data_IF_905775678643
#
_entry.id   IF_905775678643
#
_cell.length_a   1.000
_cell.length_b   1.000
_cell.length_c   1.000
_cell.angle_alpha   90.00
_cell.angle_beta   90.00
_cell.angle_gamma   90.00
#
_symmetry.space_group_name_H-M   'P 1'
#
loop_
_entity.id
_entity.type
_entity.pdbx_description
1 polymer ?
#
# COMPACT_ATOMS: atom_id res chain seq x y z
N UNK A 1 -2.58 -26.56 -4.51
CA UNK A 1 -3.47 -25.65 -4.40
C UNK A 1 -4.76 -26.06 -4.95
N UNK A 2 -5.84 -25.56 -4.33
CA UNK A 2 -6.93 -25.78 -4.45
C UNK A 2 -7.57 -25.07 -4.75
N UNK A 3 -8.45 -25.37 -6.09
CA UNK A 3 -9.58 -24.33 -6.62
C UNK A 3 -10.88 -24.21 -6.18
N UNK A 4 -11.33 -22.68 -6.16
CA UNK A 4 -12.11 -22.16 -5.90
C UNK A 4 -13.69 -22.92 -6.04
N UNK A 5 -14.23 -23.43 -5.19
CA UNK A 5 -15.46 -24.28 -5.52
C UNK A 5 -17.29 -23.44 -5.46
N UNK A 6 -17.96 -23.77 -5.44
CA UNK A 6 -19.73 -23.34 -4.96
C UNK A 6 -19.52 -21.48 -5.48
N UNK A 7 -19.97 -20.93 -4.35
CA UNK A 7 -20.37 -19.40 -4.57
C UNK A 7 -19.05 -18.74 -4.78
N UNK A 8 -17.87 -19.28 -4.19
CA UNK A 8 -16.28 -18.50 -4.46
C UNK A 8 -15.99 -18.63 -5.48
N UNK A 9 -16.65 -19.70 -6.59
CA UNK A 9 -15.82 -20.26 -7.93
C UNK A 9 -16.58 -19.52 -8.93
N UNK A 10 -18.10 -19.26 -8.19
CA UNK A 10 -19.08 -18.37 -9.48
C UNK A 10 -18.74 -16.90 -9.62
N UNK A 11 -18.55 -16.45 -7.84
CA UNK A 11 -17.84 -14.88 -8.34
C UNK A 11 -16.66 -14.64 -8.48
N UNK A 12 -15.94 -15.41 -9.07
CA UNK A 12 -14.09 -15.08 -9.23
C UNK A 12 -14.36 -15.10 -10.68
N UNK A 13 -15.21 -16.14 -11.01
CA UNK A 13 -15.86 -16.29 -12.63
C UNK A 13 -16.30 -14.89 -13.14
N UNK A 14 -16.95 -14.63 -12.66
CA UNK A 14 -18.11 -13.32 -12.80
C UNK A 14 -17.43 -12.12 -12.70
N UNK A 15 -16.56 -12.26 -12.01
CA UNK A 15 -15.86 -10.77 -11.58
C UNK A 15 -14.68 -11.17 -12.84
N UNK A 16 -14.11 -12.08 -13.50
CA UNK A 16 -13.13 -12.16 -14.14
C UNK A 16 -13.79 -12.05 -15.65
N UNK A 17 -15.26 -12.12 -15.99
CA UNK A 17 -16.29 -11.79 -16.99
C UNK A 17 -15.28 -10.58 -18.04
N UNK A 18 -15.19 -10.85 -19.71
CA UNK A 18 -14.58 -9.77 -20.40
C UNK A 18 -13.02 -9.66 -20.14
N UNK A 19 -12.72 -10.18 -19.27
CA UNK A 19 -11.41 -9.46 -18.63
C UNK A 19 -10.33 -10.15 -19.55
N UNK A 20 -9.44 -9.07 -20.05
CA UNK A 20 -8.46 -9.25 -21.41
C UNK A 20 -7.18 -8.79 -21.33
N UNK A 21 -7.44 -7.57 -19.94
CA UNK A 21 -5.68 -7.08 -19.31
C UNK A 21 -6.11 -7.29 -18.08
N UNK A 22 -4.46 -7.72 -17.17
CA UNK A 22 -4.61 -7.43 -15.86
C UNK A 22 -3.10 -6.57 -15.77
N UNK A 23 -3.54 -5.50 -15.48
CA UNK A 23 -1.98 -4.56 -14.72
C UNK A 23 -1.97 -4.82 -12.97
N UNK A 24 -0.76 -5.25 -12.98
CA UNK A 24 -0.70 -5.20 -11.42
C UNK A 24 0.70 -3.79 -10.96
N UNK A 25 0.31 -3.13 -10.67
CA UNK A 25 1.35 -1.86 -9.87
C UNK A 25 1.90 -2.55 -8.47
N UNK A 26 2.74 -1.34 -7.81
CA UNK A 26 3.46 -1.95 -7.00
C UNK A 26 4.19 -3.04 -6.92
N UNK A 27 4.57 -4.01 -7.97
CA UNK A 27 4.76 -5.25 -8.26
C UNK A 27 6.07 -5.34 -6.98
N UNK A 28 6.73 -4.83 -6.18
CA UNK A 28 7.38 -5.45 -5.39
C UNK A 28 7.17 -5.94 -4.13
N UNK A 29 5.86 -5.65 -3.65
CA UNK A 29 5.30 -6.07 -2.73
C UNK A 29 4.72 -7.28 -3.30
N UNK A 30 4.70 -7.44 -4.35
CA UNK A 30 4.31 -8.86 -4.70
C UNK A 30 5.63 -10.13 -4.77
N UNK A 31 4.82 -11.52 -3.97
CA UNK A 31 5.64 -12.31 -3.50
C UNK A 31 5.57 -13.05 -4.51
N UNK A 32 5.96 -14.70 -4.63
CA UNK A 32 6.04 -15.98 -5.27
C UNK A 32 4.92 -16.15 -5.11
N UNK A 33 4.45 -16.83 -2.95
CA UNK A 33 3.44 -16.93 -2.99
C UNK A 33 2.01 -16.59 -3.68
N UNK A 34 1.68 -15.37 -3.56
CA UNK A 34 0.56 -14.01 -4.01
C UNK A 34 0.45 -14.23 -5.57
N UNK A 35 2.45 -14.09 -6.11
CA UNK A 35 2.09 -14.36 -7.48
C UNK A 35 1.71 -15.54 -8.20
N UNK A 36 2.09 -16.77 -7.26
CA UNK A 36 1.25 -18.18 -7.71
C UNK A 36 -0.19 -18.47 -7.85
N UNK A 37 -0.80 -17.51 -6.36
CA UNK A 37 -2.23 -17.75 -6.75
C UNK A 37 -2.67 -17.21 -7.14
N UNK A 38 -2.13 -15.48 -7.67
CA UNK A 38 -3.10 -15.05 -8.96
C UNK A 38 -3.06 -15.23 -9.90
N UNK A 39 -2.02 -16.03 -10.61
CA UNK A 39 -1.80 -16.93 -11.77
C UNK A 39 -2.74 -18.21 -12.38
N UNK A 40 -3.15 -19.28 -10.17
CA UNK A 40 -3.87 -20.24 -10.98
C UNK A 40 -5.24 -19.69 -10.74
N UNK A 41 -5.15 -18.40 -10.16
CA UNK A 41 -6.89 -18.33 -9.83
C UNK A 41 -7.48 -17.60 -10.94
N UNK A 42 -6.36 -17.08 -11.87
CA UNK A 42 -6.91 -16.64 -13.20
C UNK A 42 -7.58 -17.77 -14.25
N UNK A 43 -6.64 -18.97 -14.04
CA UNK A 43 -6.61 -20.24 -14.78
C UNK A 43 -7.93 -20.80 -14.76
N UNK A 44 -8.42 -20.49 -13.19
CA UNK A 44 -9.62 -20.80 -12.63
C UNK A 44 -11.23 -19.97 -13.07
N UNK A 45 -10.78 -19.07 -13.15
CA UNK A 45 -12.40 -17.65 -13.66
C UNK A 45 -11.63 -17.08 -14.97
N UNK A 46 -10.95 -16.79 -15.54
CA UNK A 46 -10.94 -16.48 -16.75
C UNK A 46 -11.58 -17.47 -18.00
N UNK A 47 -12.28 -16.80 -18.82
CA UNK A 47 -13.16 -17.75 -19.58
C UNK A 47 -13.52 -18.60 -18.82
N UNK A 48 -14.41 -18.29 -17.69
CA UNK A 48 -15.06 -19.50 -16.99
C UNK A 48 -13.90 -20.99 -16.56
N UNK A 49 -12.89 -20.48 -16.78
CA UNK A 49 -11.89 -21.93 -16.63
C UNK A 49 -11.62 -22.76 -17.81
N UNK A 50 -12.25 -22.25 -18.80
CA UNK A 50 -12.02 -23.15 -19.96
C UNK A 50 -10.60 -23.24 -20.77
N UNK A 51 -9.70 -22.09 -20.48
CA UNK A 51 -8.33 -22.62 -20.95
C UNK A 51 -7.59 -22.68 -19.21
N UNK A 52 -8.16 -23.39 -18.50
CA UNK A 52 -7.29 -23.58 -17.08
C UNK A 52 -5.75 -24.46 -17.61
N UNK A 53 -5.41 -25.07 -18.85
CA UNK A 53 -3.91 -25.34 -19.38
C UNK A 53 -3.46 -24.08 -19.46
N UNK A 54 -3.58 -22.93 -19.84
CA UNK A 54 -3.23 -21.81 -20.81
C UNK A 54 -2.42 -21.19 -19.20
N UNK A 55 -1.42 -20.30 -19.48
CA UNK A 55 -0.99 -20.03 -18.10
C UNK A 55 -1.90 -18.02 -17.69
N UNK A 56 -1.93 -17.65 -16.95
CA UNK A 56 -2.91 -16.78 -16.65
C UNK A 56 -4.54 -16.87 -17.16
N UNK A 57 -5.17 -18.29 -17.69
CA UNK A 57 -6.25 -18.20 -17.78
C UNK A 57 -6.59 -18.25 -19.61
N UNK A 58 -5.43 -17.70 -20.25
CA UNK A 58 -5.13 -17.14 -21.52
C UNK A 58 -5.42 -16.10 -21.73
N UNK A 59 -5.49 -15.23 -20.65
CA UNK A 59 -5.81 -13.29 -21.00
C UNK A 59 -4.25 -12.81 -21.65
N UNK A 60 -4.89 -12.44 -22.87
CA UNK A 60 -4.09 -11.59 -23.47
C UNK A 60 -2.92 -10.78 -23.14
N UNK A 61 -2.72 -9.98 -22.61
CA UNK A 61 -2.45 -9.37 -21.68
C UNK A 61 -1.81 -9.27 -20.21
N UNK A 62 -0.75 -9.45 -19.72
CA UNK A 62 -0.24 -9.50 -18.24
C UNK A 62 0.80 -8.19 -17.67
N UNK A 63 0.49 -7.38 -16.98
CA UNK A 63 1.73 -6.21 -16.82
C UNK A 63 1.70 -6.23 -15.51
N UNK A 64 2.95 -6.00 -15.25
CA UNK A 64 3.55 -5.74 -13.74
C UNK A 64 4.40 -4.48 -13.29
N UNK A 65 4.27 -3.38 -12.90
CA UNK A 65 4.20 -2.23 -12.97
C UNK A 65 5.36 -1.94 -11.58
N UNK A 66 6.24 -1.30 -11.14
CA UNK A 66 6.65 -1.15 -9.93
C UNK A 66 8.31 -1.24 -10.23
N UNK A 67 8.87 -1.52 -8.65
CA UNK A 67 10.23 -0.78 -8.82
C UNK A 67 10.46 -2.32 -7.33
N UNK A 68 11.66 -2.76 -8.16
CA UNK A 68 12.31 -3.98 -7.16
C UNK A 68 13.07 -3.31 -5.95
N UNK A 69 13.69 -2.18 -5.97
CA UNK A 69 14.33 -1.68 -4.92
C UNK A 69 13.28 -0.84 -4.10
N UNK A 70 12.32 -0.97 -3.71
CA UNK A 70 10.96 -0.42 -2.89
C UNK A 70 11.35 -1.27 -2.10
N UNK A 71 10.06 -0.62 -1.27
CA UNK A 71 9.59 -2.14 -0.44
C UNK A 71 9.93 -3.22 -0.32
N UNK A 72 9.71 -4.62 0.07
CA UNK A 72 9.56 -6.17 -0.32
C UNK A 72 8.49 -6.64 0.28
N UNK A 73 7.75 -7.40 -0.29
CA UNK A 73 6.76 -8.04 0.36
C UNK A 73 6.72 -8.54 1.51
N UNK A 74 5.57 -8.48 2.20
CA UNK A 74 5.72 -9.00 3.43
C UNK A 74 5.11 -10.26 4.16
N UNK A 75 6.18 -10.83 4.83
CA UNK A 75 5.63 -12.33 5.20
C UNK A 75 6.04 -13.48 4.00
N UNK A 76 6.52 -12.77 2.58
CA UNK A 76 6.47 -13.62 1.60
C UNK A 76 8.25 -13.47 0.83
N UNK A 77 8.31 -14.13 0.03
CA UNK A 77 9.60 -13.96 -0.82
C UNK A 77 9.98 -13.05 -2.09
N UNK A 78 10.20 -12.19 -2.13
CA UNK A 78 10.70 -11.59 -3.49
C UNK A 78 11.06 -12.52 -4.76
N UNK A 79 9.97 -12.10 -6.16
CA UNK A 79 9.51 -13.25 -6.95
C UNK A 79 11.33 -13.04 -7.75
N UNK A 80 11.97 -12.54 -7.74
CA UNK A 80 13.30 -12.77 -8.04
C UNK A 80 14.61 -13.57 -7.38
N UNK A 81 13.69 -14.28 -5.85
CA UNK A 81 14.79 -14.71 -5.08
C UNK A 81 14.22 -15.89 -5.08
N UNK A 82 13.50 -16.40 -5.79
CA UNK A 82 12.74 -18.36 -6.15
C UNK A 82 12.92 -19.31 -4.95
N UNK A 83 13.09 -18.62 -3.66
CA UNK A 83 13.20 -19.38 -2.62
C UNK A 83 12.16 -19.98 -1.53
N UNK A 84 10.98 -20.14 -1.96
CA UNK A 84 9.81 -20.59 -1.67
C UNK A 84 9.93 -21.43 -1.59
N UNK A 85 9.52 -22.68 -0.40
CA UNK A 85 9.05 -23.85 -0.34
C UNK A 85 7.52 -24.35 -0.62
N UNK A 86 6.91 -23.20 -0.60
CA UNK A 86 4.98 -23.75 -0.36
C UNK A 86 4.69 -23.93 -1.95
N UNK A 87 4.15 -24.60 -2.42
CA UNK A 87 3.53 -25.31 -3.88
C UNK A 87 2.81 -24.14 -4.65
N UNK A 88 2.28 -23.09 -3.84
CA UNK A 88 1.95 -21.78 -4.32
C UNK A 88 3.36 -21.01 -4.98
N UNK A 89 4.27 -20.42 -4.17
CA UNK A 89 5.26 -19.89 -4.07
C UNK A 89 6.41 -20.78 -5.49
N UNK A 90 6.51 -22.07 -5.10
CA UNK A 90 7.19 -22.77 -5.96
C UNK A 90 7.08 -22.14 -7.47
N UNK A 91 5.00 -22.10 -7.46
CA UNK A 91 4.51 -22.21 -8.77
C UNK A 91 4.90 -20.39 -9.05
N UNK A 92 4.61 -19.32 -8.34
CA UNK A 92 5.11 -18.33 -8.50
C UNK A 92 6.04 -17.60 -9.36
N UNK A 93 7.30 -18.91 -8.67
CA UNK A 93 8.42 -18.54 -9.08
C UNK A 93 8.69 -18.78 -10.55
N UNK A 94 7.83 -20.31 -10.57
CA UNK A 94 7.92 -20.59 -12.31
C UNK A 94 7.28 -19.65 -12.92
N UNK A 95 6.16 -18.92 -12.63
CA UNK A 95 5.53 -18.33 -13.48
C UNK A 95 5.96 -16.73 -13.86
N UNK A 96 6.91 -16.39 -12.73
CA UNK A 96 8.09 -15.15 -12.62
C UNK A 96 8.53 -15.15 -14.19
N UNK A 97 9.48 -16.72 -14.35
CA UNK A 97 9.91 -16.91 -15.41
C UNK A 97 9.49 -16.72 -17.12
N UNK A 98 8.27 -17.17 -16.87
CA UNK A 98 7.58 -16.91 -18.12
C UNK A 98 7.61 -14.86 -18.88
N UNK A 99 7.85 -14.12 -18.16
CA UNK A 99 8.04 -12.71 -18.29
C UNK A 99 9.08 -12.91 -19.27
N UNK A 100 9.41 -12.38 -20.30
CA UNK A 100 10.71 -12.05 -21.22
C UNK A 100 10.86 -10.85 -21.33
N UNK A 101 10.00 -9.79 -21.34
CA UNK A 101 10.24 -8.69 -21.93
C UNK A 101 10.22 -7.55 -20.67
N UNK A 102 10.93 -7.07 -20.65
CA UNK A 102 11.01 -5.72 -19.02
C UNK A 102 11.22 -4.72 -20.28
N UNK A 103 10.97 -3.64 -19.61
CA UNK A 103 10.68 -1.88 -19.56
C UNK A 103 11.44 -1.49 -18.56
N UNK A 104 12.50 -0.98 -18.83
CA UNK A 104 13.28 0.30 -17.69
C UNK A 104 12.42 1.47 -18.00
N UNK A 105 12.16 2.57 -17.38
CA UNK A 105 11.85 4.14 -17.39
C UNK A 105 13.17 4.36 -16.70
N UNK A 106 13.47 5.32 -17.71
CA UNK A 106 15.21 6.39 -16.84
C UNK A 106 14.65 7.48 -16.56
N UNK A 107 13.22 8.22 -16.95
CA UNK A 107 13.47 9.99 -16.66
C UNK A 107 12.71 9.56 -15.00
N UNK A 108 13.38 10.12 -14.76
CA UNK A 108 12.53 10.54 -13.08
C UNK A 108 11.80 11.95 -13.04
N UNK A 109 10.69 11.90 -13.07
CA UNK A 109 8.99 12.89 -13.53
C UNK A 109 8.79 13.72 -11.98
N UNK A 110 8.91 12.79 -10.60
CA UNK A 110 8.50 13.63 -9.70
C UNK A 110 8.62 14.61 -8.93
N UNK A 111 10.58 14.87 -9.10
CA UNK A 111 10.98 15.78 -8.97
C UNK A 111 11.22 17.06 -9.90
N UNK A 112 11.07 18.02 -9.99
CA UNK A 112 11.10 19.28 -11.12
C UNK A 112 12.27 18.86 -11.58
N UNK A 113 12.50 19.89 -12.67
CA UNK A 113 14.06 19.77 -13.58
C UNK A 113 14.76 19.64 -12.85
N UNK A 114 14.97 21.36 -11.77
CA UNK A 114 16.24 22.25 -11.57
C UNK A 114 16.63 21.22 -10.13
N UNK A 115 15.88 20.51 -9.30
CA UNK A 115 16.03 19.61 -8.51
C UNK A 115 17.07 18.13 -8.71
N UNK A 116 18.34 18.77 -9.44
CA UNK A 116 19.72 17.69 -9.78
C UNK A 116 19.69 17.04 -9.11
N UNK A 117 20.58 17.90 -8.03
CA UNK A 117 21.03 17.57 -6.88
C UNK A 117 20.40 16.14 -6.53
N UNK A 118 19.18 16.73 -5.80
CA UNK A 118 18.22 15.31 -5.01
C UNK A 118 17.71 14.20 -6.13
N UNK A 119 17.70 14.55 -7.17
CA UNK A 119 18.12 13.35 -8.07
C UNK A 119 19.32 12.11 -7.75
N UNK A 120 20.10 13.00 -7.70
CA UNK A 120 21.20 12.88 -7.76
C UNK A 120 21.43 11.55 -6.16
N UNK A 121 21.34 12.39 -5.19
CA UNK A 121 21.19 11.46 -4.09
C UNK A 121 20.03 10.59 -3.73
N UNK A 122 18.74 10.69 -4.66
CA UNK A 122 18.26 9.14 -4.83
C UNK A 122 18.13 8.75 -5.51
N UNK A 123 18.91 8.84 -7.12
CA UNK A 123 19.86 7.45 -7.66
C UNK A 123 21.20 6.63 -6.86
N UNK A 124 22.11 7.75 -5.90
CA UNK A 124 23.21 7.12 -4.95
C UNK A 124 22.38 6.08 -3.81
N UNK A 125 21.22 6.74 -3.48
CA UNK A 125 20.73 5.64 -2.30
C UNK A 125 20.19 4.20 -2.86
N UNK A 126 19.70 4.75 -4.15
CA UNK A 126 18.64 3.40 -5.27
C UNK A 126 20.42 2.88 -5.11
N UNK A 127 21.44 3.06 -5.74
CA UNK A 127 22.81 2.34 -6.10
C UNK A 127 22.88 1.75 -4.86
N UNK A 128 23.17 1.85 -3.61
CA UNK A 128 23.85 2.02 -2.71
C UNK A 128 25.52 2.91 -2.61
N UNK A 129 25.49 3.64 -3.39
CA UNK A 129 26.58 4.51 -3.84
C UNK A 129 26.56 5.91 -2.75
N UNK A 130 25.95 5.87 -1.56
CA UNK A 130 25.62 6.88 -0.92
C UNK A 130 27.11 7.38 -0.38
N UNK A 131 27.72 9.15 -0.79
CA UNK A 131 28.73 9.56 -0.15
C UNK A 131 28.17 10.63 1.27
N UNK A 132 29.57 10.89 1.85
CA UNK A 132 29.70 11.87 2.66
C UNK A 132 29.05 12.80 2.71
N UNK A 133 28.92 13.41 1.72
CA UNK A 133 28.38 14.91 0.82
C UNK A 133 26.95 14.03 0.94
N UNK A 134 26.31 13.47 0.16
CA UNK A 134 24.99 13.10 0.34
C UNK A 134 24.77 12.86 1.42
N UNK A 135 24.84 12.42 2.47
CA UNK A 135 24.39 12.17 3.64
C UNK A 135 24.60 13.70 4.71
N UNK A 136 25.46 14.36 4.12
CA UNK A 136 25.68 15.32 5.03
C UNK A 136 24.14 16.49 4.41
N UNK A 137 24.27 16.19 3.39
CA UNK A 137 23.31 17.31 2.81
C UNK A 137 21.61 16.85 3.11
N UNK A 138 21.67 15.67 3.13
CA UNK A 138 19.89 14.80 3.39
C UNK A 138 19.95 15.47 5.27
N UNK A 139 20.84 15.37 6.11
CA UNK A 139 21.01 15.90 7.34
C UNK A 139 20.48 17.43 7.29
N UNK A 140 20.54 18.14 6.57
CA UNK A 140 20.40 19.70 6.73
C UNK A 140 18.65 19.47 6.74
N UNK A 141 18.14 18.36 6.21
CA UNK A 141 16.26 18.61 6.08
C UNK A 141 16.06 17.90 7.64
N UNK A 142 17.01 17.41 8.76
CA UNK A 142 16.15 17.79 10.07
C UNK A 142 15.68 18.40 10.97
N UNK A 143 15.09 17.83 11.58
CA UNK A 143 14.35 18.61 12.27
C UNK A 143 14.99 19.88 12.81
N UNK A 144 15.74 19.71 13.56
CA UNK A 144 16.45 21.09 14.33
C UNK A 144 17.21 21.87 13.08
N UNK A 145 17.74 21.09 12.47
CA UNK A 145 18.36 22.53 11.33
C UNK A 145 17.74 22.97 10.37
N UNK A 146 16.17 22.41 9.99
CA UNK A 146 15.23 22.84 9.52
C UNK A 146 14.69 24.41 10.32
N UNK A 147 14.43 24.04 11.98
CA UNK A 147 14.12 25.24 12.90
C UNK A 147 15.46 26.60 12.85
N UNK A 148 16.19 26.07 12.57
CA UNK A 148 17.94 26.70 12.62
C UNK A 148 17.72 27.75 10.80
N UNK A 149 17.30 27.07 10.23
CA UNK A 149 17.60 27.96 8.80
C UNK A 149 16.21 28.57 7.89
N UNK A 150 14.88 27.52 8.44
CA UNK A 150 13.54 28.40 8.27
C UNK A 150 12.55 29.06 9.12
N UNK A 151 13.10 28.80 10.38
CA UNK A 151 12.52 29.42 11.69
C UNK A 151 10.84 28.73 12.36
N UNK A 152 10.93 29.66 13.37
CA UNK A 152 9.28 28.35 13.73
C UNK A 152 8.60 28.61 13.18
N UNK A 153 8.09 29.34 12.49
CA UNK A 153 6.72 29.46 11.69
C UNK A 153 7.02 28.36 10.36
N UNK A 154 7.79 27.94 9.92
CA UNK A 154 7.82 26.83 9.15
C UNK A 154 7.70 25.59 9.45
N UNK A 155 8.76 25.38 10.79
CA UNK A 155 8.03 23.73 11.70
C UNK A 155 6.81 23.72 12.12
N UNK A 156 6.04 24.72 12.42
CA UNK A 156 4.48 25.03 12.51
C UNK A 156 3.84 24.43 11.45
N UNK A 157 3.83 25.21 10.30
CA UNK A 157 3.86 24.71 9.35
C UNK A 157 3.35 23.13 9.10
N UNK A 158 4.84 22.99 8.78
CA UNK A 158 4.78 21.10 8.70
C UNK A 158 4.42 20.34 9.58
N UNK A 159 4.07 20.87 10.91
CA UNK A 159 3.57 19.96 11.76
C UNK A 159 2.00 19.75 11.96
N UNK A 160 1.42 21.49 11.54
CA UNK A 160 -0.21 21.42 11.30
C UNK A 160 -0.41 20.78 9.98
N UNK A 161 0.66 21.14 8.80
CA UNK A 161 -0.21 20.86 7.42
C UNK A 161 0.61 19.46 6.68
N UNK A 162 1.24 18.67 7.12
CA UNK A 162 2.26 17.97 6.41
C UNK A 162 1.49 16.27 6.77
N UNK A 163 2.10 15.54 6.02
CA UNK A 163 1.90 13.57 6.12
C UNK A 163 2.96 13.56 6.80
N UNK A 164 3.12 13.01 7.92
CA UNK A 164 4.02 12.02 8.72
C UNK A 164 3.94 10.63 8.26
N UNK A 165 5.14 9.98 8.16
CA UNK A 165 5.35 8.93 7.25
C UNK A 165 6.73 8.02 8.70
N UNK A 166 5.85 6.87 9.40
CA UNK A 166 6.73 6.25 10.53
C UNK A 166 6.97 4.92 10.07
N UNK A 167 8.36 4.47 10.73
CA UNK A 167 8.80 3.01 10.32
C UNK A 167 7.51 2.25 11.35
N UNK A 168 6.68 2.67 11.94
CA UNK A 168 5.90 1.69 13.00
C UNK A 168 4.38 2.33 12.98
N UNK A 169 3.74 1.32 13.00
CA UNK A 169 2.71 1.79 13.35
C UNK A 169 2.15 1.97 15.05
N UNK A 170 2.52 1.59 15.47
CA UNK A 170 2.95 2.02 17.14
C UNK A 170 3.53 4.38 16.83
N UNK A 171 4.32 4.24 16.52
CA UNK A 171 4.85 5.22 16.39
C UNK A 171 3.86 6.05 15.54
N UNK A 172 3.22 6.32 14.60
CA UNK A 172 2.24 6.87 13.83
C UNK A 172 1.14 7.02 14.63
N UNK A 173 0.63 5.57 15.35
CA UNK A 173 -0.17 6.02 16.60
C UNK A 173 -0.22 7.20 17.20
N UNK A 174 0.95 6.78 18.20
CA UNK A 174 1.27 7.74 19.26
C UNK A 174 1.32 9.34 18.77
N UNK A 175 2.04 9.78 17.38
CA UNK A 175 1.61 10.88 16.76
C UNK A 175 -0.12 11.63 16.77
N UNK A 176 -0.63 10.45 15.76
CA UNK A 176 -2.12 10.83 16.07
C UNK A 176 -2.43 10.76 17.22
N UNK A 177 -2.60 10.50 18.18
CA UNK A 177 -3.00 10.15 19.33
C UNK A 177 -2.79 11.34 20.02
N UNK A 178 -1.39 12.24 20.02
CA UNK A 178 -1.03 13.05 20.74
C UNK A 178 -1.89 14.55 19.46
N UNK A 179 -2.01 14.25 18.10
CA UNK A 179 -2.01 14.98 17.73
C UNK A 179 -4.03 15.30 17.81
N UNK A 180 -4.88 14.26 18.39
CA UNK A 180 -6.03 14.37 18.33
C UNK A 180 -6.34 14.83 19.73
N UNK A 181 -5.39 14.45 20.96
CA UNK A 181 -5.51 15.11 22.29
C UNK A 181 -5.47 16.53 22.39
N UNK A 182 -4.72 17.21 21.01
CA UNK A 182 -4.53 18.67 21.17
C UNK A 182 -5.56 19.47 20.53
N UNK A 183 -6.32 18.24 19.52
CA UNK A 183 -7.61 18.74 18.67
C UNK A 183 -9.07 19.19 19.67
N UNK A 184 -8.54 18.21 20.18
CA UNK A 184 -10.00 17.55 21.68
C UNK A 184 -10.16 19.14 22.40
N UNK A 185 -8.87 19.73 22.86
CA UNK A 185 -8.81 21.20 23.88
C UNK A 185 -10.14 22.16 23.62
N UNK A 186 -10.44 22.21 21.95
CA UNK A 186 -11.50 22.81 21.25
C UNK A 186 -12.90 22.52 20.83
N UNK A 187 -12.81 20.59 19.99
CA UNK A 187 -13.67 20.04 19.41
C UNK A 187 -13.47 18.49 20.31
N UNK A 188 -14.63 17.90 21.18
CA UNK A 188 -14.83 16.83 21.72
C UNK A 188 -14.42 15.28 20.94
N UNK A 189 -13.71 14.40 21.67
CA UNK A 189 -13.41 13.72 20.28
C UNK A 189 -14.46 12.37 21.03
N UNK A 190 -15.09 12.43 19.57
CA UNK A 190 -16.45 11.41 19.06
C UNK A 190 -15.37 9.56 19.75
N UNK A 191 -15.98 8.77 20.05
CA UNK A 191 -15.19 7.41 20.99
C UNK A 191 -16.28 6.92 19.50
N UNK A 192 -15.57 6.10 18.70
CA UNK A 192 -16.58 5.12 17.92
C UNK A 192 -16.26 3.55 17.89
N UNK A 193 -16.96 2.81 18.73
CA UNK A 193 -16.35 1.49 19.12
C UNK A 193 -17.19 0.60 18.17
N UNK A 194 -15.69 -0.16 17.52
CA UNK A 194 -16.87 -1.23 16.33
C UNK A 194 -17.67 -2.17 16.84
N UNK A 195 -18.87 -2.69 16.07
CA UNK A 195 -19.55 -3.84 16.46
C UNK A 195 -19.01 -4.87 15.83
N UNK A 196 -18.96 -5.80 17.00
CA UNK A 196 -18.55 -7.61 16.55
C UNK A 196 -19.44 -8.05 16.75
N UNK A 197 -20.38 -9.30 15.85
CA UNK A 197 -21.08 -10.13 15.76
C UNK A 197 -20.72 -11.64 15.86
N UNK A 198 -20.69 -12.33 16.46
CA UNK A 198 -20.14 -13.58 16.73
C UNK A 198 -19.31 -14.20 18.00
N UNK A 199 -18.95 -15.81 18.16
CA UNK A 199 -18.00 -16.07 19.15
C UNK A 199 -16.90 -15.57 18.50
N UNK A 200 -15.92 -14.96 19.32
CA UNK A 200 -14.50 -14.39 19.47
C UNK A 200 -14.39 -13.59 18.35
N UNK A 201 -15.04 -13.22 17.72
CA UNK A 201 -15.32 -11.54 17.14
C UNK A 201 -14.19 -10.22 18.02
N UNK A 202 -14.76 -10.15 19.30
CA UNK A 202 -14.40 -9.01 19.24
C UNK A 202 -12.49 -9.48 20.16
N UNK A 203 -11.93 -10.17 19.19
CA UNK A 203 -10.58 -10.20 19.80
C UNK A 203 -10.01 -10.79 18.67
N UNK A 204 -10.33 -10.22 17.37
CA UNK A 204 -9.71 -11.06 15.83
C UNK A 204 -8.72 -9.44 15.86
N UNK A 205 -7.76 -9.49 15.27
CA UNK A 205 -7.20 -8.22 14.90
C UNK A 205 -7.33 -7.53 13.28
N UNK A 206 -7.21 -6.49 13.59
CA UNK A 206 -7.83 -5.21 13.09
C UNK A 206 -7.22 -5.72 10.82
N UNK A 207 -5.80 -6.76 11.08
CA UNK A 207 -5.83 -6.84 10.15
C UNK A 207 -7.06 -8.41 9.32
N UNK A 208 -6.84 -9.12 10.39
CA UNK A 208 -8.12 -9.67 10.23
C UNK A 208 -9.68 -9.68 9.60
N UNK A 209 -10.04 -8.12 10.32
CA UNK A 209 -11.33 -7.67 10.32
C UNK A 209 -11.16 -6.51 8.71
N UNK A 210 -10.31 -6.51 8.08
CA UNK A 210 -10.02 -6.25 6.89
C UNK A 210 -9.87 -4.81 7.26
N UNK A 211 -9.36 -4.23 8.03
CA UNK A 211 -8.28 -3.28 8.40
C UNK A 211 -9.64 -2.40 9.30
N UNK A 212 -10.47 -2.97 9.87
CA UNK A 212 -11.50 -2.27 10.87
C UNK A 212 -10.95 -2.11 11.99
N UNK A 213 -11.16 -0.84 12.72
CA UNK A 213 -10.05 -0.74 14.23
C UNK A 213 -10.87 -0.80 14.95
N UNK A 214 -10.96 -1.87 16.31
CA UNK A 214 -11.90 -1.67 17.43
C UNK A 214 -12.46 -0.82 17.92
N UNK A 215 -12.08 0.72 17.89
CA UNK A 215 -12.00 1.84 18.00
C UNK A 215 -11.38 2.40 17.52
N UNK A 216 -12.11 3.80 16.78
CA UNK A 216 -11.91 5.51 16.21
C UNK A 216 -12.37 5.97 17.56
N UNK A 217 -11.37 6.94 17.16
CA UNK A 217 -11.58 8.52 17.87
C UNK A 217 -11.58 9.44 17.02
N UNK A 218 -12.28 10.28 16.87
CA UNK A 218 -12.33 11.48 15.87
C UNK A 218 -13.09 12.57 15.91
N UNK A 219 -12.60 13.98 15.64
CA UNK A 219 -12.37 14.99 16.19
C UNK A 219 -13.03 15.96 14.69
N UNK A 220 -13.50 16.84 15.05
CA UNK A 220 -13.95 17.64 13.94
C UNK A 220 -12.53 18.76 13.87
N UNK A 221 -12.10 18.71 12.70
CA UNK A 221 -11.14 19.37 12.24
C UNK A 221 -9.82 18.24 12.40
N UNK A 222 -10.01 17.17 12.61
CA UNK A 222 -9.01 15.72 12.73
C UNK A 222 -8.84 15.39 11.27
N UNK A 223 -7.47 15.42 10.76
CA UNK A 223 -7.31 14.61 9.25
C UNK A 223 -7.54 13.46 9.44
N UNK A 224 -8.09 12.97 8.68
CA UNK A 224 -8.30 11.26 8.48
C UNK A 224 -8.02 10.53 6.83
N UNK A 225 -7.87 9.27 6.99
CA UNK A 225 -7.74 8.51 5.98
C UNK A 225 -8.27 7.29 5.46
N UNK A 226 -9.10 7.09 4.61
CA UNK A 226 -10.50 6.11 4.15
C UNK A 226 -9.32 4.91 4.22
N UNK A 227 -9.39 3.58 4.58
CA UNK A 227 -8.99 2.39 4.48
C UNK A 227 -9.38 1.48 4.01
N UNK A 228 -10.82 1.87 3.30
CA UNK A 228 -11.27 0.31 2.49
C UNK A 228 -12.09 1.63 1.26
N UNK A 229 -12.20 0.70 0.09
CA UNK A 229 -12.76 1.00 -0.75
C UNK A 229 -14.34 1.39 -0.77
N UNK A 230 -14.86 2.71 -0.73
CA UNK A 230 -16.47 2.81 -0.68
C UNK A 230 -16.89 3.17 -2.33
N UNK A 231 -15.98 4.09 -2.86
CA UNK A 231 -16.94 4.26 -4.34
C UNK A 231 -15.35 5.25 -4.90
N UNK A 232 -14.64 3.81 -5.62
CA UNK A 232 -13.40 4.67 -6.26
C UNK A 232 -13.89 5.53 -7.58
N UNK A 233 -15.46 5.60 -8.11
CA UNK A 233 -15.65 6.48 -8.99
C UNK A 233 -15.96 8.17 -8.69
N UNK A 234 -15.88 8.16 -7.09
CA UNK A 234 -16.13 9.12 -7.04
C UNK A 234 -14.85 9.67 -5.84
N UNK A 235 -13.55 9.03 -6.18
CA UNK A 235 -12.44 9.05 -5.25
C UNK A 235 -11.88 8.74 -3.67
N UNK A 236 -13.40 8.02 -3.51
CA UNK A 236 -13.58 7.25 -2.39
C UNK A 236 -13.01 5.86 -2.12
N UNK A 237 -11.37 5.82 -2.14
CA UNK A 237 -10.70 4.94 -2.25
C UNK A 237 -10.05 4.75 -1.02
N UNK A 238 -9.45 3.76 -0.39
CA UNK A 238 -8.19 3.13 0.40
C UNK A 238 -6.92 3.93 -0.09
N UNK A 239 -6.52 4.99 1.27
CA UNK A 239 -5.66 5.74 0.93
C UNK A 239 -6.19 7.57 0.48
N UNK A 240 -7.28 7.46 0.12
CA UNK A 240 -7.78 8.91 -0.04
C UNK A 240 -8.49 9.56 1.32
N UNK A 241 -7.15 11.48 1.57
CA UNK A 241 -7.39 11.59 2.73
C UNK A 241 -8.42 12.62 2.88
N UNK A 242 -8.69 13.21 4.04
CA UNK A 242 -9.89 14.35 4.12
C UNK A 242 -9.65 14.72 5.74
N UNK A 243 -10.62 15.76 6.26
CA UNK A 243 -10.81 16.38 7.11
C UNK A 243 -12.29 16.43 7.35
N UNK A 244 -12.37 16.09 8.65
CA UNK A 244 -13.73 16.11 9.46
C UNK A 244 -14.02 17.48 9.58
N UNK A 245 -15.12 17.77 9.13
CA UNK A 245 -16.25 18.69 8.77
C UNK A 245 -17.12 18.73 9.87
N UNK A 246 -18.13 17.78 10.08
CA UNK A 246 -18.35 17.86 10.98
C UNK A 246 -19.48 15.99 11.34
N UNK A 247 -19.48 15.84 12.33
CA UNK A 247 -20.20 14.45 13.45
C UNK A 247 -21.51 14.61 13.38
N UNK A 248 -22.24 13.77 12.40
CA UNK A 248 -23.66 13.55 12.58
C UNK A 248 -24.37 12.45 13.67
N UNK A 249 -24.43 13.00 14.92
CA UNK A 249 -25.13 11.74 15.53
C UNK A 249 -26.27 11.10 15.18
N UNK A 250 -26.59 9.75 15.28
CA UNK A 250 -28.11 9.58 15.17
C UNK A 250 -29.25 9.60 15.92
#
# INVERSE_FOLDING_TARGET
MKAPDGSAGEIIQKNCEGLKVLIVDERSLIGCTTLGWMEFMCRCAVQKGINDSHSWGGLPVVIFLGDDVQLPPVLDTPVYKANSKSPAGMHGALVWKEFKDAVLLKTVVRQAEDQTYFKNVLGALREYKLTQDHATWLQKFQWGDLLKSHGQSFIDDMDENSLFVFPTHNEEWLHNKTKILKANERNPIAKVDAISHGLHAKGVSSENAKGLLPTVYICIGCKVMLTTNLNVKFGLFNGSTGTVVEIIYP
#
